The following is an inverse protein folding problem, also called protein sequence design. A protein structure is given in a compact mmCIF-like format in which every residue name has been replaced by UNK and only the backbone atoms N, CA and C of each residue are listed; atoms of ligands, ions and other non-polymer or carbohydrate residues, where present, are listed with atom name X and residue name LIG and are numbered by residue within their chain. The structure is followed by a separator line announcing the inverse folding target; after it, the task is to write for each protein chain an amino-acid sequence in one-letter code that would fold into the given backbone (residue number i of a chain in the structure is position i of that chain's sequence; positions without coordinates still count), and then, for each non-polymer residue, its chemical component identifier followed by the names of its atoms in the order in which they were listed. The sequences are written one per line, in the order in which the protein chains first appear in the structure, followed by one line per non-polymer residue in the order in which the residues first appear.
data_IF_031741104793
#
_entry.id   IF_031741104793
#
_cell.length_a   1.000
_cell.length_b   1.000
_cell.length_c   1.000
_cell.angle_alpha   90.00
_cell.angle_beta   90.00
_cell.angle_gamma   90.00
#
_symmetry.space_group_name_H-M   'P 1'
#
loop_
_entity.id
_entity.type
_entity.pdbx_description
1 polymer ?
#
# COMPACT_ATOMS: atom_id res chain seq x y z
N UNK A 1 22.01 -8.98 -17.98
CA UNK A 1 21.44 -8.60 -16.65
C UNK A 1 22.52 -8.70 -15.58
N UNK A 2 22.47 -7.14 -14.90
CA UNK A 2 23.28 -7.09 -13.79
C UNK A 2 22.86 -7.96 -12.29
N UNK A 3 23.74 -8.54 -11.85
CA UNK A 3 23.35 -9.96 -10.85
C UNK A 3 23.69 -8.60 -9.06
N UNK A 4 22.42 -8.85 -8.76
CA UNK A 4 21.84 -8.54 -7.46
C UNK A 4 22.30 -9.34 -6.12
N UNK A 5 22.48 -10.94 -6.63
CA UNK A 5 23.00 -12.18 -5.61
C UNK A 5 23.64 -10.97 -4.00
N UNK A 6 24.92 -10.64 -4.52
CA UNK A 6 25.84 -10.26 -3.56
C UNK A 6 25.14 -9.50 -2.43
N UNK A 7 24.10 -8.91 -2.72
CA UNK A 7 23.04 -7.65 -1.94
C UNK A 7 22.57 -8.71 -0.97
N UNK A 8 22.38 -9.34 -0.90
CA UNK A 8 21.03 -10.31 -0.20
C UNK A 8 21.73 -10.86 0.53
N UNK A 9 21.47 -12.01 1.88
CA UNK A 9 22.20 -12.50 2.64
C UNK A 9 22.34 -13.85 2.25
N UNK A 10 22.93 -14.84 2.66
CA UNK A 10 23.30 -16.28 2.50
C UNK A 10 22.26 -17.23 2.05
N UNK A 11 21.13 -16.82 2.37
CA UNK A 11 20.19 -17.52 3.09
C UNK A 11 20.43 -18.91 3.41
N UNK A 12 21.21 -18.83 4.22
CA UNK A 12 21.91 -20.19 4.81
C UNK A 12 22.18 -21.58 3.73
N UNK A 13 22.50 -21.49 2.25
CA UNK A 13 22.20 -22.48 1.43
C UNK A 13 20.85 -22.82 1.43
N UNK A 14 19.96 -21.82 1.57
CA UNK A 14 18.33 -22.51 1.16
C UNK A 14 18.09 -21.46 0.18
N UNK A 15 16.98 -21.98 -0.93
CA UNK A 15 16.24 -21.40 -1.88
C UNK A 15 15.08 -20.81 -1.26
N UNK A 16 15.09 -19.47 -1.26
CA UNK A 16 13.72 -18.52 -0.72
C UNK A 16 12.74 -17.87 -2.50
N UNK A 17 11.50 -19.04 -1.96
CA UNK A 17 10.81 -19.06 -2.99
C UNK A 17 9.26 -17.93 -2.57
N UNK A 18 9.35 -17.17 -1.39
CA UNK A 18 8.26 -16.53 -0.84
C UNK A 18 8.28 -15.48 -0.45
N UNK A 19 9.02 -14.65 -1.53
CA UNK A 19 9.00 -12.92 -1.94
C UNK A 19 7.63 -12.33 -1.80
N UNK A 20 6.45 -12.98 -2.66
CA UNK A 20 5.50 -12.40 -2.42
C UNK A 20 4.94 -12.48 -0.68
N UNK A 21 5.31 -12.85 0.10
CA UNK A 21 4.76 -12.90 1.32
C UNK A 21 5.77 -11.73 1.79
N UNK A 22 7.38 -12.24 2.12
CA UNK A 22 8.24 -11.24 2.56
C UNK A 22 9.43 -11.47 1.86
N UNK A 23 9.91 -10.15 1.34
CA UNK A 23 11.03 -10.37 0.44
C UNK A 23 12.35 -9.67 1.83
N UNK A 24 13.45 -10.32 1.41
CA UNK A 24 14.39 -9.71 1.93
C UNK A 24 15.25 -8.55 1.58
N UNK A 25 15.95 -7.80 2.65
CA UNK A 25 16.58 -6.66 2.86
C UNK A 25 17.77 -6.61 2.01
N UNK A 26 18.28 -6.47 1.39
CA UNK A 26 19.39 -5.80 0.26
C UNK A 26 20.01 -5.65 1.68
N UNK A 27 21.14 -5.55 1.81
CA UNK A 27 22.51 -5.03 2.79
C UNK A 27 22.57 -3.55 2.84
N UNK A 28 22.74 -2.53 1.92
CA UNK A 28 22.25 -1.62 1.86
C UNK A 28 21.23 -0.78 2.77
N UNK A 29 20.05 -1.45 2.70
CA UNK A 29 18.61 -0.99 3.64
C UNK A 29 19.16 -1.70 5.25
N UNK A 30 19.81 -2.92 4.91
CA UNK A 30 19.90 -3.04 6.45
C UNK A 30 20.73 -2.29 7.02
N UNK A 31 22.12 -1.59 6.21
CA UNK A 31 22.88 -0.90 7.19
C UNK A 31 22.11 0.27 7.48
N UNK A 32 21.63 1.17 6.14
CA UNK A 32 20.57 2.13 6.75
C UNK A 32 20.08 2.46 7.87
N UNK A 33 19.34 1.12 8.26
CA UNK A 33 18.38 0.82 9.10
C UNK A 33 19.55 0.65 10.85
N UNK A 34 20.48 0.23 10.41
CA UNK A 34 21.34 0.55 11.83
C UNK A 34 21.63 1.83 12.10
N UNK A 35 22.24 2.45 11.45
CA UNK A 35 22.69 4.00 11.36
C UNK A 35 21.14 4.90 11.80
N UNK A 36 19.75 4.79 11.23
CA UNK A 36 19.39 5.60 11.68
C UNK A 36 18.61 5.37 13.30
N UNK A 37 18.83 3.77 13.69
CA UNK A 37 18.72 3.50 15.02
C UNK A 37 19.57 4.07 16.03
N UNK A 38 21.18 4.01 15.45
CA UNK A 38 22.07 4.77 16.07
C UNK A 38 21.55 6.20 16.62
N UNK A 39 21.23 7.00 15.59
CA UNK A 39 20.71 8.08 15.56
C UNK A 39 19.69 8.36 16.68
N UNK A 40 18.26 7.29 16.51
CA UNK A 40 17.08 7.45 17.42
C UNK A 40 17.65 6.97 18.85
N UNK A 41 18.85 6.66 19.47
CA UNK A 41 19.51 6.15 20.26
C UNK A 41 20.15 7.14 20.87
N UNK A 42 20.58 8.17 20.35
CA UNK A 42 21.24 9.39 21.02
C UNK A 42 20.73 10.81 19.79
N UNK A 43 19.43 11.35 20.15
CA UNK A 43 18.52 11.80 19.45
C UNK A 43 18.78 13.52 19.59
N UNK A 44 19.75 13.61 20.05
CA UNK A 44 20.76 14.74 20.01
C UNK A 44 21.67 15.43 19.19
N UNK A 45 21.79 13.92 18.58
CA UNK A 45 22.67 13.82 17.08
C UNK A 45 22.21 14.04 16.15
N UNK A 46 20.80 14.00 16.04
CA UNK A 46 20.00 13.89 14.83
C UNK A 46 19.44 15.53 14.66
N UNK A 47 20.28 15.75 13.74
CA UNK A 47 19.84 17.75 12.94
C UNK A 47 18.73 17.76 12.91
N UNK A 48 17.95 18.63 12.49
CA UNK A 48 16.78 18.83 12.50
C UNK A 48 16.42 18.90 10.71
N UNK A 49 17.47 19.19 9.96
CA UNK A 49 17.68 18.90 8.85
C UNK A 49 17.82 17.19 8.00
N UNK A 50 18.52 16.40 8.97
CA UNK A 50 18.84 15.11 8.96
C UNK A 50 17.18 14.32 9.07
N UNK A 51 16.54 14.89 9.88
CA UNK A 51 14.68 14.65 10.14
C UNK A 51 13.85 14.92 8.98
N UNK A 52 14.35 15.53 8.67
CA UNK A 52 13.00 16.08 7.14
C UNK A 52 13.70 15.30 6.23
N UNK A 53 15.34 15.18 5.69
CA UNK A 53 15.77 15.07 4.24
C UNK A 53 15.18 13.58 4.27
N UNK A 54 15.59 12.65 4.82
CA UNK A 54 15.02 11.32 5.06
C UNK A 54 13.72 11.20 4.15
N UNK A 55 12.79 11.38 4.72
CA UNK A 55 11.17 11.21 4.15
C UNK A 55 11.46 12.28 3.02
N UNK A 56 11.87 13.58 2.84
CA UNK A 56 11.45 13.78 1.69
C UNK A 56 12.72 13.46 0.60
N UNK A 57 13.49 12.51 0.49
CA UNK A 57 13.98 12.02 -0.23
C UNK A 57 13.43 10.42 -1.00
N UNK A 58 12.62 9.81 -0.08
CA UNK A 58 12.09 9.09 -0.19
C UNK A 58 11.24 9.55 -0.95
N UNK A 59 10.56 10.40 -0.60
CA UNK A 59 8.78 11.07 -1.02
C UNK A 59 9.47 11.53 -2.27
N UNK A 60 10.17 12.33 -2.75
CA UNK A 60 10.45 12.18 -4.39
C UNK A 60 11.32 10.71 -4.63
N UNK A 61 11.96 9.78 -4.49
CA UNK A 61 11.94 8.43 -5.00
C UNK A 61 10.96 7.83 -5.04
N UNK A 62 9.98 7.59 -4.47
CA UNK A 62 8.31 6.90 -4.27
C UNK A 62 7.73 7.71 -5.43
N UNK A 63 7.92 9.37 -5.86
CA UNK A 63 7.02 10.01 -6.64
C UNK A 63 7.53 9.88 -8.55
N UNK A 64 8.76 9.64 -8.52
CA UNK A 64 9.51 8.62 -9.54
C UNK A 64 9.41 7.64 -9.95
N UNK A 65 8.72 6.91 -9.16
CA UNK A 65 8.40 5.31 -9.43
C UNK A 65 6.96 5.38 -10.02
N UNK A 66 6.25 6.31 -9.46
CA UNK A 66 4.70 5.98 -9.78
C UNK A 66 4.34 7.14 -10.24
N UNK A 67 5.23 8.46 -10.78
CA UNK A 67 4.74 9.33 -12.07
C UNK A 67 3.98 10.28 -11.13
N UNK A 68 4.30 10.84 -9.74
CA UNK A 68 3.63 11.76 -8.92
C UNK A 68 4.79 12.51 -8.13
N UNK A 69 4.34 13.76 -8.17
CA UNK A 69 4.61 14.49 -7.39
C UNK A 69 5.01 14.22 -5.60
N UNK A 70 6.08 14.83 -5.44
CA UNK A 70 6.35 14.57 -3.71
C UNK A 70 5.18 14.95 -2.80
N UNK A 71 4.56 16.08 -2.84
CA UNK A 71 3.49 16.45 -2.45
C UNK A 71 1.79 15.38 -2.04
N UNK A 72 1.95 14.77 -3.30
CA UNK A 72 1.15 13.14 -3.53
C UNK A 72 1.36 12.29 -3.02
N UNK A 73 2.59 12.08 -2.36
CA UNK A 73 2.68 10.81 -1.49
C UNK A 73 2.65 10.90 -0.10
N UNK A 74 1.90 10.09 0.60
CA UNK A 74 1.59 9.63 2.15
C UNK A 74 2.59 8.81 2.47
N UNK A 75 3.22 9.07 3.43
CA UNK A 75 4.36 7.61 4.00
C UNK A 75 3.85 6.52 4.95
N UNK A 76 3.29 5.69 4.90
CA UNK A 76 2.22 4.70 5.76
C UNK A 76 3.15 3.15 6.10
N UNK A 77 3.07 3.14 7.07
CA UNK A 77 3.43 1.66 7.35
C UNK A 77 3.15 0.36 7.05
N UNK A 78 2.03 0.65 6.27
CA UNK A 78 1.49 -0.70 5.00
C UNK A 78 0.56 -0.25 4.16
N UNK A 79 -0.07 -1.28 3.23
CA UNK A 79 -1.11 -1.09 2.71
C UNK A 79 -2.21 -1.00 3.24
N UNK A 80 -2.36 -1.83 4.04
CA UNK A 80 -3.81 -1.55 4.95
C UNK A 80 -3.58 -0.32 5.93
N UNK A 81 -2.57 0.04 6.54
CA UNK A 81 -2.71 1.34 6.82
C UNK A 81 -3.07 2.78 5.73
N UNK A 82 -2.30 2.81 4.93
CA UNK A 82 -3.07 3.37 3.58
C UNK A 82 -4.94 3.80 3.42
N UNK A 83 -5.17 2.17 2.76
CA UNK A 83 -6.25 1.84 2.49
C UNK A 83 -7.23 1.97 3.64
N UNK A 84 -7.13 2.34 5.28
CA UNK A 84 -7.38 2.47 6.30
C UNK A 84 -7.75 4.50 6.24
N UNK A 85 -6.30 4.48 5.67
CA UNK A 85 -6.46 6.47 5.78
C UNK A 85 -7.30 7.12 4.81
N UNK A 86 -7.33 6.23 4.02
CA UNK A 86 -8.62 6.59 2.46
C UNK A 86 -10.13 6.53 2.94
N UNK A 87 -10.23 5.09 3.65
CA UNK A 87 -11.66 5.02 3.64
C UNK A 87 -12.18 6.13 4.99
N UNK A 88 -11.24 6.19 6.15
CA UNK A 88 -11.45 7.52 7.02
C UNK A 88 -11.12 8.97 6.36
N UNK A 89 -11.08 8.98 5.65
CA UNK A 89 -10.65 10.91 5.03
C UNK A 89 -12.00 10.75 3.61
N UNK A 90 -12.88 9.80 3.19
CA UNK A 90 -14.06 9.90 2.42
C UNK A 90 -15.02 10.56 3.67
N UNK A 91 -15.94 11.70 3.15
CA UNK A 91 -17.24 11.91 3.81
C UNK A 91 -18.18 11.03 3.38
N UNK A 92 -18.39 9.95 4.07
CA UNK A 92 -19.56 8.78 3.61
C UNK A 92 -20.75 9.58 3.86
N UNK A 93 -21.94 8.75 3.35
CA UNK A 93 -23.83 8.81 3.55
C UNK A 93 -24.06 8.10 3.56
N UNK A 94 -25.10 7.35 3.93
CA UNK A 94 -26.29 6.56 3.90
C UNK A 94 -26.36 6.52 2.48
N UNK A 95 -26.23 5.12 2.13
CA UNK A 95 -26.87 4.58 0.44
C UNK A 95 -25.70 4.66 -0.47
N UNK A 96 -24.66 5.40 0.15
CA UNK A 96 -23.04 5.26 -0.89
C UNK A 96 -22.88 4.24 -1.27
N UNK A 97 -21.86 3.65 -2.32
CA UNK A 97 -21.89 2.21 -2.85
C UNK A 97 -20.24 2.04 -2.80
N UNK A 98 -19.59 0.88 -2.79
CA UNK A 98 -18.30 0.64 -2.42
C UNK A 98 -18.59 -0.55 -3.42
N UNK A 99 -17.85 -0.67 -4.60
CA UNK A 99 -17.71 -1.71 -5.50
C UNK A 99 -16.52 -2.84 -5.27
N UNK A 100 -16.54 -3.76 -4.84
CA UNK A 100 -15.35 -4.78 -4.33
C UNK A 100 -15.08 -5.52 -5.69
N UNK A 101 -14.06 -6.41 -5.77
CA UNK A 101 -14.39 -7.95 -6.15
C UNK A 101 -14.39 -9.15 -5.26
N UNK A 102 -15.31 -10.13 -5.43
CA UNK A 102 -15.23 -11.69 -4.85
C UNK A 102 -14.11 -12.01 -5.01
N UNK A 103 -13.52 -12.79 -3.83
CA UNK A 103 -12.58 -13.14 -3.74
C UNK A 103 -11.11 -12.49 -3.55
N UNK A 104 -11.42 -11.04 -3.56
CA UNK A 104 -10.05 -10.17 -3.41
C UNK A 104 -9.22 -10.65 -2.16
N UNK A 105 -8.35 -10.13 -1.88
CA UNK A 105 -7.53 -10.07 -0.78
C UNK A 105 -7.82 -9.81 0.94
N UNK A 106 -7.65 -10.33 1.87
CA UNK A 106 -8.70 -9.44 2.58
C UNK A 106 -8.66 -8.04 3.37
N UNK A 107 -7.46 -8.19 3.43
CA UNK A 107 -7.21 -6.42 3.40
C UNK A 107 -7.58 -5.56 2.36
N UNK A 108 -8.36 -6.04 1.16
CA UNK A 108 -8.99 -4.91 0.36
C UNK A 108 -10.30 -4.67 0.57
N UNK A 109 -10.94 -5.91 1.56
CA UNK A 109 -12.60 -6.34 1.90
C UNK A 109 -12.83 -5.90 3.06
N UNK A 110 -11.86 -6.52 4.01
CA UNK A 110 -12.48 -6.45 5.24
C UNK A 110 -12.84 -5.08 6.12
N UNK A 111 -11.90 -3.77 5.87
CA UNK A 111 -11.99 -2.36 5.90
C UNK A 111 -13.41 -1.92 5.89
N UNK A 112 -13.75 -2.10 4.33
CA UNK A 112 -15.04 -1.56 3.96
C UNK A 112 -16.30 -1.89 4.61
N UNK A 113 -16.61 -3.62 5.46
CA UNK A 113 -17.34 -3.84 5.53
C UNK A 113 -17.82 -3.18 7.07
N UNK A 114 -17.02 -2.14 7.86
CA UNK A 114 -17.17 -1.29 8.72
C UNK A 114 -17.71 -0.73 8.33
N UNK A 115 -18.05 -0.02 7.14
CA UNK A 115 -18.97 1.17 6.98
C UNK A 115 -20.31 0.78 6.55
N UNK A 116 -20.83 -0.21 6.93
CA UNK A 116 -21.76 -1.03 6.65
C UNK A 116 -23.02 -0.58 7.51
N UNK A 117 -22.07 -0.54 8.84
CA UNK A 117 -22.94 -0.12 10.05
C UNK A 117 -23.44 1.78 9.63
N UNK A 118 -22.64 2.05 8.65
CA UNK A 118 -22.94 3.94 8.59
C UNK A 118 -23.69 3.88 7.63
N UNK A 119 -24.81 2.72 6.67
CA UNK A 119 -25.61 2.75 5.97
C UNK A 119 -25.17 2.79 4.49
N UNK A 120 -23.45 2.55 4.31
CA UNK A 120 -23.21 2.31 3.29
C UNK A 120 -23.14 0.81 2.75
N UNK A 121 -23.58 0.93 1.18
CA UNK A 121 -23.53 -0.45 0.80
C UNK A 121 -22.36 -0.86 -0.15
N UNK A 122 -21.97 -1.96 0.08
CA UNK A 122 -20.91 -3.08 -0.65
C UNK A 122 -21.69 -4.10 -1.89
N UNK A 123 -21.18 -3.56 -2.86
CA UNK A 123 -21.57 -4.53 -4.04
C UNK A 123 -20.25 -5.44 -4.41
N UNK A 124 -20.23 -6.71 -4.32
CA UNK A 124 -19.36 -7.70 -4.82
C UNK A 124 -19.31 -7.74 -6.53
N UNK A 125 -18.69 -7.69 -7.09
CA UNK A 125 -18.22 -8.18 -8.86
C UNK A 125 -17.76 -9.38 -8.35
N UNK A 126 -18.38 -10.79 -9.17
CA UNK A 126 -18.14 -11.70 -9.29
C UNK A 126 -17.36 -11.74 -10.35
N UNK A 127 -16.11 -12.52 -10.51
CA UNK A 127 -15.49 -12.84 -11.52
C UNK A 127 -15.75 -13.96 -12.54
N UNK A 128 -16.85 -13.62 -13.51
CA UNK A 128 -17.27 -14.24 -14.62
C UNK A 128 -16.31 -14.18 -15.38
N UNK A 129 -15.46 -15.17 -15.74
CA UNK A 129 -14.08 -15.56 -16.93
C UNK A 129 -15.04 -15.19 -18.00
N UNK A 130 -15.89 -15.08 -18.46
CA UNK A 130 -16.82 -15.02 -19.37
C UNK A 130 -17.01 -13.10 -20.10
N UNK A 131 -16.58 -12.54 -19.12
CA UNK A 131 -16.93 -11.19 -19.23
C UNK A 131 -15.42 -10.39 -18.43
N UNK A 132 -14.97 -9.78 -19.57
CA UNK A 132 -13.67 -9.09 -18.90
C UNK A 132 -14.25 -7.58 -17.62
N UNK A 133 -13.27 -7.78 -16.72
CA UNK A 133 -13.63 -7.43 -15.22
C UNK A 133 -13.78 -5.97 -15.84
N UNK A 134 -13.21 -5.23 -16.70
CA UNK A 134 -13.63 -3.92 -16.90
C UNK A 134 -14.90 -3.39 -16.79
N UNK A 135 -15.86 -4.50 -18.58
CA UNK A 135 -16.69 -4.45 -18.48
C UNK A 135 -17.51 -4.67 -17.37
N UNK A 136 -17.54 -5.69 -16.23
CA UNK A 136 -18.21 -6.12 -15.67
C UNK A 136 -18.22 -5.00 -14.36
N UNK A 137 -17.09 -3.95 -14.23
CA UNK A 137 -16.89 -2.76 -13.12
C UNK A 137 -17.82 -2.19 -13.49
N UNK A 138 -17.41 -1.74 -15.31
CA UNK A 138 -18.51 -0.51 -16.11
C UNK A 138 -20.28 -0.86 -16.06
N UNK A 139 -20.85 -1.90 -15.87
CA UNK A 139 -21.96 -2.75 -15.83
C UNK A 139 -22.56 -2.57 -14.34
N UNK A 140 -21.67 -2.33 -13.54
CA UNK A 140 -22.07 -2.53 -11.93
C UNK A 140 -21.92 -0.90 -11.25
N UNK A 141 -21.50 0.02 -11.96
CA UNK A 141 -21.80 1.51 -11.57
C UNK A 141 -22.59 1.79 -11.72
N UNK A 142 -23.22 2.65 -10.56
CA UNK A 142 -24.62 3.67 -10.64
C UNK A 142 -23.81 4.45 -10.05
N UNK A 143 -25.36 5.23 -10.27
CA UNK A 143 -25.36 6.81 -9.72
C UNK A 143 -25.02 7.25 -8.18
N UNK A 144 -25.05 5.68 -7.16
CA UNK A 144 -24.36 5.73 -5.71
C UNK A 144 -22.91 5.42 -5.49
N UNK A 145 -22.48 4.68 -6.83
CA UNK A 145 -20.88 4.51 -6.40
C UNK A 145 -19.47 5.57 -6.17
N UNK A 146 -19.54 5.20 -5.03
CA UNK A 146 -18.30 6.15 -5.09
C UNK A 146 -17.15 5.43 -4.98
N UNK A 147 -16.38 4.54 -5.01
CA UNK A 147 -15.18 4.01 -4.55
C UNK A 147 -15.52 2.42 -5.30
N UNK A 148 -14.35 2.27 -6.33
CA UNK A 148 -13.68 1.23 -6.75
C UNK A 148 -12.88 0.65 -5.95
N UNK A 149 -12.45 -0.21 -5.42
CA UNK A 149 -11.07 -1.07 -5.04
C UNK A 149 -11.16 -2.48 -5.28
N UNK A 150 -9.85 -2.66 -5.92
CA UNK A 150 -9.44 -3.78 -6.20
C UNK A 150 -7.62 -3.89 -5.98
N UNK A 151 -7.08 -5.50 -5.87
CA UNK A 151 -5.75 -5.54 -6.03
C UNK A 151 -5.43 -5.20 -7.08
#
# INVERSE_FOLDING_TARGET
MTNWRADFGSFDGQVWLNCAHQGPLPKPAVNAIKEATALKQAPHRLSNQAFWDVPNRLKRMLGTLVNASPDEIVLGNSFSYGLHLLIRGLNWNVGDEVLLVEGDFPATILPWRLLEEQGVRLQFIDQDAAIELPQQISDAITAQTRVFCTT
#
